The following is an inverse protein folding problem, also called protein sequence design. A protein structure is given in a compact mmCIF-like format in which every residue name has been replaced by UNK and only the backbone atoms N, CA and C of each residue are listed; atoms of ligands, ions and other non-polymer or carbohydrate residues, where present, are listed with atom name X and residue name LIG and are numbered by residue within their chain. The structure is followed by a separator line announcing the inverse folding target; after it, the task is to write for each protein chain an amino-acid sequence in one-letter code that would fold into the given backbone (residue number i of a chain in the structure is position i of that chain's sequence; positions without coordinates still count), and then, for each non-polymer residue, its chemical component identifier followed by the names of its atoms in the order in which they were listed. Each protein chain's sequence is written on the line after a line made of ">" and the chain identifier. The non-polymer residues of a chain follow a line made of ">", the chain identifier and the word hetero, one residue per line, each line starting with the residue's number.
data_IF_282445866435
#
_entry.id   IF_282445866435
#
_cell.length_a   1.000
_cell.length_b   1.000
_cell.length_c   1.000
_cell.angle_alpha   90.00
_cell.angle_beta   90.00
_cell.angle_gamma   90.00
#
_symmetry.space_group_name_H-M   'P 1'
#
loop_
_entity.id
_entity.type
_entity.pdbx_description
1 polymer ?
#
# COMPACT_ATOMS: atom_id res chain seq x y z
N UNK A 1 19.02 3.67 -13.07
CA UNK A 1 17.89 2.87 -12.38
C UNK A 1 17.09 4.04 -12.84
N UNK A 2 15.51 3.59 -13.21
CA UNK A 2 14.31 4.08 -13.32
C UNK A 2 13.15 2.92 -12.92
N UNK A 3 11.78 4.41 -13.00
CA UNK A 3 10.62 3.35 -12.51
C UNK A 3 10.30 1.78 -13.25
N UNK A 4 10.42 1.98 -14.62
CA UNK A 4 10.93 0.50 -15.06
C UNK A 4 11.95 -0.55 -14.57
N UNK A 5 13.01 -0.35 -13.91
CA UNK A 5 13.95 -1.20 -13.43
C UNK A 5 13.73 -1.65 -11.99
N UNK A 6 11.89 -0.42 -11.15
CA UNK A 6 11.38 -0.85 -10.15
C UNK A 6 10.82 -1.63 -10.46
N UNK A 7 9.67 -1.80 -11.60
CA UNK A 7 8.54 -2.94 -11.73
C UNK A 7 9.58 -4.06 -12.11
N UNK A 8 10.61 -4.33 -12.97
CA UNK A 8 11.07 -5.38 -13.00
C UNK A 8 11.54 -6.31 -11.58
N UNK A 9 11.97 -5.24 -10.76
CA UNK A 9 12.66 -5.60 -9.46
C UNK A 9 11.23 -6.29 -8.37
N UNK A 10 10.34 -5.16 -8.76
CA UNK A 10 8.64 -6.02 -8.16
C UNK A 10 8.10 -7.18 -8.19
N UNK A 11 8.25 -7.36 -10.03
CA UNK A 11 7.54 -8.65 -10.67
C UNK A 11 8.61 -9.92 -10.70
N UNK A 12 9.78 -9.55 -10.21
CA UNK A 12 10.80 -10.69 -9.66
C UNK A 12 10.09 -10.95 -8.50
N UNK A 13 10.64 -10.34 -7.58
CA UNK A 13 10.14 -10.15 -5.95
C UNK A 13 8.59 -11.38 -5.93
N UNK A 14 7.92 -10.65 -6.58
CA UNK A 14 6.69 -11.69 -6.86
C UNK A 14 6.81 -13.07 -7.31
N UNK A 15 7.32 -13.08 -8.43
CA UNK A 15 7.55 -14.67 -8.58
C UNK A 15 8.64 -15.59 -7.83
N UNK A 16 8.78 -14.88 -6.64
CA UNK A 16 9.95 -15.16 -5.57
C UNK A 16 11.33 -15.85 -5.94
N UNK A 17 11.57 -14.96 -6.54
CA UNK A 17 13.33 -14.23 -6.98
C UNK A 17 13.55 -13.16 -6.02
N UNK A 18 14.04 -13.28 -4.97
CA UNK A 18 14.21 -12.67 -4.05
C UNK A 18 16.13 -12.24 -4.23
N UNK A 19 16.76 -12.21 -5.19
CA UNK A 19 18.25 -11.91 -5.53
C UNK A 19 19.21 -12.66 -4.60
N UNK A 20 19.92 -11.84 -3.75
CA UNK A 20 20.43 -12.07 -2.51
C UNK A 20 20.41 -11.58 -1.56
N UNK A 21 19.38 -11.12 -1.26
CA UNK A 21 18.08 -10.83 -0.29
C UNK A 21 17.27 -11.43 0.03
N UNK A 22 17.50 -12.71 1.32
CA UNK A 22 17.12 -14.00 1.63
C UNK A 22 16.38 -13.58 3.60
N UNK A 23 16.54 -12.34 3.98
CA UNK A 23 16.21 -11.28 4.87
C UNK A 23 15.29 -10.73 4.95
N UNK A 24 14.08 -10.66 5.79
CA UNK A 24 13.37 -9.04 5.33
C UNK A 24 13.95 -7.96 5.55
N UNK A 25 13.15 -6.88 5.77
CA UNK A 25 13.53 -5.34 6.28
C UNK A 25 13.27 -5.14 7.60
N UNK A 26 11.67 -6.45 7.52
CA UNK A 26 11.16 -6.36 8.85
C UNK A 26 10.04 -5.35 9.58
N UNK A 27 10.22 -3.71 8.69
CA UNK A 27 9.24 -2.58 8.88
C UNK A 27 9.42 -2.32 8.10
N UNK A 28 9.61 -1.82 7.22
CA UNK A 28 9.93 -1.27 5.54
C UNK A 28 9.40 -2.01 4.32
N UNK A 29 8.60 -1.30 3.21
CA UNK A 29 8.16 -1.55 2.51
C UNK A 29 7.95 -0.85 1.32
N UNK A 30 8.23 -0.70 -0.01
CA UNK A 30 7.76 -0.29 -1.00
C UNK A 30 6.33 -0.57 -1.49
N UNK A 31 5.75 0.59 -1.49
CA UNK A 31 4.36 0.76 -2.75
C UNK A 31 4.47 0.38 -3.84
N UNK A 32 3.96 -0.73 -4.89
CA UNK A 32 3.80 -0.75 -6.07
C UNK A 32 3.04 0.23 -6.04
N UNK A 33 3.03 1.75 -7.07
CA UNK A 33 2.60 2.46 -7.80
C UNK A 33 1.58 1.47 -8.72
N UNK A 34 1.42 0.82 -9.11
CA UNK A 34 1.05 0.18 -10.31
C UNK A 34 -0.50 -0.35 -9.37
N UNK A 35 -0.21 -1.43 -8.86
CA UNK A 35 -1.21 -2.30 -8.12
C UNK A 35 -1.63 -2.06 -6.29
N UNK A 36 -0.95 -0.69 -5.94
CA UNK A 36 -0.92 0.18 -4.41
C UNK A 36 -0.57 -1.56 -3.33
N UNK A 37 -0.08 -2.41 -3.80
CA UNK A 37 0.80 -3.65 -2.64
C UNK A 37 1.49 -2.50 -2.08
N UNK A 38 2.18 -3.38 -0.93
CA UNK A 38 3.38 -3.42 -0.48
C UNK A 38 4.61 -4.90 -0.71
N UNK A 39 5.75 -4.28 -1.02
CA UNK A 39 6.87 -4.98 -0.92
C UNK A 39 7.60 -5.16 -0.07
N UNK A 40 8.42 -5.84 0.54
CA UNK A 40 9.57 -5.78 1.70
C UNK A 40 10.53 -5.02 0.72
N UNK A 41 11.09 -4.18 1.50
CA UNK A 41 12.22 -3.07 0.87
C UNK A 41 13.09 -3.97 0.71
N UNK A 42 14.14 -4.54 1.67
CA UNK A 42 15.13 -5.40 1.08
C UNK A 42 15.37 -5.77 -0.40
N UNK A 43 14.73 -6.89 -0.51
CA UNK A 43 14.79 -7.72 -1.20
C UNK A 43 14.24 -6.79 -3.04
N UNK A 44 13.41 -5.95 -3.20
CA UNK A 44 13.08 -4.92 -3.95
C UNK A 44 14.70 -4.31 -5.01
N UNK A 45 14.75 -3.52 -3.63
CA UNK A 45 16.16 -2.38 -3.61
C UNK A 45 17.51 -2.92 -3.77
N UNK A 46 17.31 -4.50 -3.33
CA UNK A 46 18.87 -5.37 -3.87
C UNK A 46 18.79 -5.59 -5.30
N UNK A 47 17.77 -6.05 -5.71
CA UNK A 47 17.09 -6.16 -7.14
C UNK A 47 17.86 -4.73 -8.06
N UNK A 48 17.27 -4.08 -7.29
CA UNK A 48 17.47 -2.51 -7.91
C UNK A 48 19.27 -2.70 -8.36
N UNK A 49 19.69 -2.10 -7.01
CA UNK A 49 21.09 -2.05 -7.06
C UNK A 49 22.22 -3.03 -7.45
N UNK A 50 21.74 -4.30 -7.71
CA UNK A 50 21.98 -5.99 -8.65
C UNK A 50 22.54 -5.15 -9.99
N UNK A 51 20.79 -5.00 -10.25
CA UNK A 51 20.86 -4.84 -11.43
C UNK A 51 21.36 -3.28 -12.38
N UNK A 52 22.46 -2.48 -11.22
CA UNK A 52 23.33 -1.89 -11.62
C UNK A 52 24.50 -2.51 -11.56
N UNK A 53 24.89 -3.48 -11.34
CA UNK A 53 26.25 -3.95 -11.12
C UNK A 53 26.81 -3.93 -10.16
N UNK A 54 26.33 -3.32 -9.46
CA UNK A 54 26.67 -3.08 -7.79
C UNK A 54 27.01 -4.20 -6.72
N UNK A 55 27.79 -4.51 -6.54
CA UNK A 55 28.08 -5.92 -5.86
C UNK A 55 27.35 -5.74 -4.32
N UNK A 56 25.72 -5.89 -4.13
CA UNK A 56 25.16 -6.15 -2.75
C UNK A 56 25.50 -6.81 -1.81
N UNK A 57 26.56 -8.31 -2.56
CA UNK A 57 27.12 -9.03 -1.24
C UNK A 57 28.02 -8.56 -0.26
N UNK A 58 27.91 -7.21 0.16
CA UNK A 58 29.40 -6.56 0.41
C UNK A 58 30.20 -7.34 1.52
N UNK A 59 31.58 -7.62 1.62
CA UNK A 59 32.56 -8.14 2.37
C UNK A 59 32.02 -7.96 4.09
N UNK A 60 31.40 -9.29 3.65
CA UNK A 60 30.66 -9.63 5.40
C UNK A 60 29.64 -9.54 5.81
N UNK A 61 28.64 -8.76 5.13
CA UNK A 61 27.17 -8.92 5.38
C UNK A 61 26.18 -7.48 4.46
N UNK A 62 25.19 -8.33 4.24
CA UNK A 62 24.92 -8.15 3.00
C UNK A 62 24.12 -6.35 3.58
N UNK A 63 23.90 -5.57 3.11
CA UNK A 63 23.83 -3.77 2.77
C UNK A 63 22.47 -3.77 4.01
N UNK A 64 22.76 -2.94 4.61
CA UNK A 64 21.59 -2.22 5.36
C UNK A 64 20.61 -1.71 4.46
N UNK A 65 19.06 -1.76 5.07
CA UNK A 65 18.08 -1.05 4.84
C UNK A 65 18.13 0.27 4.55
N UNK A 66 19.19 1.30 4.93
CA UNK A 66 19.25 2.55 5.22
C UNK A 66 20.22 2.59 4.09
N UNK A 67 21.83 1.75 3.97
CA UNK A 67 22.35 2.03 2.93
C UNK A 67 21.90 1.56 1.45
N UNK A 68 20.53 0.84 1.21
CA UNK A 68 20.14 0.55 0.47
C UNK A 68 19.12 1.58 -0.14
N UNK A 69 18.52 2.48 0.53
CA UNK A 69 17.60 3.49 0.42
C UNK A 69 18.35 4.25 0.15
N UNK A 70 19.71 5.01 0.57
CA UNK A 70 20.57 5.78 0.26
C UNK A 70 20.83 5.41 -1.74
N UNK A 71 21.11 4.68 -1.48
CA UNK A 71 21.44 4.59 -3.25
C UNK A 71 20.31 4.88 -4.39
N UNK A 72 19.11 3.89 -3.69
CA UNK A 72 17.90 4.17 -4.89
C UNK A 72 17.33 5.56 -4.34
N UNK A 73 17.35 6.84 -3.75
CA UNK A 73 16.62 7.87 -3.65
C UNK A 73 17.33 8.97 -4.52
N UNK A 74 18.27 8.69 -5.11
CA UNK A 74 19.33 9.62 -6.13
C UNK A 74 18.20 9.53 -6.97
N UNK A 75 17.78 8.58 -7.58
CA UNK A 75 17.61 7.87 -8.53
C UNK A 75 15.66 7.95 -9.07
N UNK A 76 14.83 7.82 -7.88
CA UNK A 76 13.94 7.38 -7.37
C UNK A 76 12.99 8.50 -6.39
N UNK A 77 13.44 9.86 -6.34
CA UNK A 77 13.06 10.73 -5.74
C UNK A 77 11.56 10.57 -5.09
N UNK A 78 10.53 10.48 -5.74
CA UNK A 78 9.02 10.56 -5.65
C UNK A 78 8.57 8.89 -5.26
N UNK A 79 9.74 8.09 -4.64
CA UNK A 79 8.98 6.80 -4.57
C UNK A 79 8.63 6.70 -3.23
N UNK A 80 7.23 6.39 -2.74
CA UNK A 80 6.67 6.04 -1.28
C UNK A 80 7.12 4.75 -1.00
N UNK A 81 7.41 5.66 0.41
CA UNK A 81 8.01 3.84 1.38
C UNK A 81 7.28 3.97 2.64
N UNK A 82 6.73 3.17 2.95
CA UNK A 82 5.94 2.84 3.68
C UNK A 82 6.60 2.05 5.21
N UNK A 83 6.52 2.51 6.54
CA UNK A 83 7.11 1.99 7.52
C UNK A 83 5.86 1.70 8.74
N UNK A 84 6.72 0.82 9.16
CA UNK A 84 5.35 -0.22 10.20
C UNK A 84 5.80 -0.45 11.86
N UNK A 85 5.88 -0.52 12.54
CA UNK A 85 5.94 -0.78 13.75
C UNK A 85 5.54 -2.24 13.83
N UNK A 86 6.59 -2.93 14.57
CA UNK A 86 6.68 -4.39 14.15
C UNK A 86 5.50 -5.18 14.95
N UNK A 87 5.30 -4.68 16.00
CA UNK A 87 4.38 -5.76 16.60
C UNK A 87 2.56 -5.07 16.12
N UNK A 88 2.57 -3.95 15.39
CA UNK A 88 1.20 -3.78 14.41
C UNK A 88 0.67 -4.70 13.08
N UNK A 89 2.37 -5.28 12.36
CA UNK A 89 2.22 -5.85 11.47
C UNK A 89 1.59 -7.32 11.38
N UNK A 90 1.62 -7.92 13.00
CA UNK A 90 0.93 -9.42 12.61
C UNK A 90 -0.56 -9.29 12.75
N UNK A 91 -1.31 -8.04 13.32
CA UNK A 91 -2.58 -7.77 14.10
C UNK A 91 -2.97 -7.49 12.38
N UNK A 92 -2.67 -6.97 11.35
CA UNK A 92 -2.37 -6.74 10.20
C UNK A 92 -2.93 -7.61 8.88
N UNK A 93 -2.58 -8.99 9.36
CA UNK A 93 -1.74 -10.06 8.41
C UNK A 93 -1.00 -10.10 7.74
N UNK A 94 0.03 -9.02 8.07
CA UNK A 94 1.40 -8.43 7.36
C UNK A 94 2.34 -9.96 7.34
N UNK A 95 2.66 -11.13 6.50
CA UNK A 95 3.61 -11.70 6.82
C UNK A 95 4.39 -11.20 5.68
N UNK A 96 5.98 -11.83 6.71
CA UNK A 96 6.92 -11.36 6.65
C UNK A 96 7.66 -12.57 5.03
N UNK A 97 8.30 -11.84 4.30
CA UNK A 97 9.24 -12.56 3.18
C UNK A 97 10.26 -13.21 3.98
N UNK A 98 10.45 -14.27 4.45
CA UNK A 98 11.57 -15.34 4.59
C UNK A 98 11.27 -16.37 3.57
N UNK A 99 12.89 -16.33 3.11
CA UNK A 99 12.64 -17.11 1.91
C UNK A 99 13.03 -18.58 1.65
N UNK A 100 12.78 -19.24 3.27
CA UNK A 100 13.22 -20.59 3.84
C UNK A 100 11.43 -21.23 4.29
N UNK A 101 10.28 -20.50 4.09
CA UNK A 101 9.12 -20.16 4.19
C UNK A 101 8.42 -20.91 3.12
N UNK A 102 8.25 -22.00 3.16
CA UNK A 102 7.16 -22.16 1.34
C UNK A 102 5.92 -22.82 2.24
N UNK A 103 4.64 -22.20 1.71
CA UNK A 103 4.48 -20.95 0.39
C UNK A 103 5.26 -19.60 0.94
N UNK A 104 5.64 -19.07 0.49
CA UNK A 104 5.94 -17.25 1.19
C UNK A 104 4.71 -16.54 0.96
N UNK A 105 4.55 -16.67 2.11
CA UNK A 105 3.23 -15.63 2.22
C UNK A 105 3.51 -14.02 2.38
N UNK A 106 3.05 -13.63 0.99
CA UNK A 106 3.29 -12.28 1.13
C UNK A 106 1.58 -11.55 1.88
N UNK A 107 1.47 -10.17 1.93
CA UNK A 107 0.35 -9.65 2.73
C UNK A 107 -0.49 -9.23 0.82
N UNK A 108 -1.50 -9.55 0.78
CA UNK A 108 -2.64 -9.22 0.03
C UNK A 108 -3.00 -7.80 0.51
N UNK A 109 -2.25 -7.12 1.63
CA UNK A 109 -2.39 -5.69 1.75
C UNK A 109 -2.46 -4.35 0.99
N UNK A 110 -3.49 -3.66 0.70
CA UNK A 110 -3.60 -2.71 -0.26
C UNK A 110 -3.40 -1.53 0.47
N UNK A 111 -2.42 -0.22 0.01
CA UNK A 111 -2.36 0.78 0.57
C UNK A 111 -3.46 2.00 0.23
N UNK A 112 -4.28 2.15 0.96
CA UNK A 112 -4.97 3.53 0.64
C UNK A 112 -4.52 4.41 1.96
N UNK A 113 -4.18 5.77 1.43
CA UNK A 113 -4.13 6.49 1.80
C UNK A 113 -5.53 7.14 2.76
N UNK A 114 -5.71 6.96 3.99
CA UNK A 114 -6.69 7.65 4.41
C UNK A 114 -5.57 9.01 4.79
N UNK A 115 -6.71 10.42 4.38
CA UNK A 115 -6.32 11.90 4.83
C UNK A 115 -6.83 11.60 6.91
N UNK A 116 -5.37 11.70 7.63
CA UNK A 116 -5.56 11.32 8.94
C UNK A 116 -5.10 12.60 9.34
N UNK A 117 -5.77 13.96 9.19
CA UNK A 117 -5.53 14.99 9.91
C UNK A 117 -4.69 16.09 9.38
N UNK A 118 -4.95 17.23 9.84
CA UNK A 118 -4.14 18.38 9.02
C UNK A 118 -2.71 18.44 8.76
N UNK A 119 -2.33 18.73 7.20
CA UNK A 119 -1.22 18.71 7.19
C UNK A 119 0.20 19.60 8.23
N UNK A 120 0.99 18.57 8.75
CA UNK A 120 1.88 19.20 9.39
C UNK A 120 2.89 20.42 8.47
N UNK A 121 2.54 21.53 8.93
CA UNK A 121 3.26 22.94 8.54
C UNK A 121 3.44 23.33 6.52
N UNK A 122 2.74 24.22 6.63
CA UNK A 122 3.29 24.96 5.25
C UNK A 122 4.67 25.58 5.26
N UNK A 123 5.30 24.84 3.84
CA UNK A 123 6.62 25.66 3.67
C UNK A 123 6.39 26.08 2.42
N UNK A 124 6.31 27.83 2.75
CA UNK A 124 6.45 28.93 1.55
C UNK A 124 7.76 28.56 1.00
N UNK A 125 7.81 28.34 -0.32
CA UNK A 125 8.63 28.83 -1.43
C UNK A 125 9.03 30.24 -1.84
N UNK A 126 9.94 30.67 -1.96
CA UNK A 126 10.47 32.20 -1.63
C UNK A 126 10.71 33.30 -3.28
N UNK A 127 10.59 32.30 -4.02
CA UNK A 127 10.33 33.01 -5.33
C UNK A 127 9.55 31.97 -6.64
N UNK A 128 8.03 32.81 -6.59
CA UNK A 128 7.33 32.47 -8.03
C UNK A 128 6.40 31.05 -8.28
N UNK A 129 7.14 30.17 -7.28
CA UNK A 129 6.75 28.79 -7.08
C UNK A 129 5.64 28.30 -6.43
N UNK A 130 4.85 27.48 -6.56
CA UNK A 130 3.82 26.57 -6.10
C UNK A 130 3.98 26.51 -4.56
N UNK A 131 3.20 26.61 -3.10
CA UNK A 131 3.57 26.08 -2.46
C UNK A 131 3.32 24.61 -2.10
N UNK A 132 4.21 24.15 -1.45
CA UNK A 132 4.05 22.62 -0.49
C UNK A 132 4.39 22.23 0.26
N UNK A 133 3.60 21.63 1.28
CA UNK A 133 3.72 21.62 2.23
C UNK A 133 3.98 19.77 3.00
N UNK A 134 4.91 19.50 3.68
CA UNK A 134 5.51 17.98 3.92
C UNK A 134 4.09 17.75 4.66
N UNK A 135 2.83 16.51 4.52
CA UNK A 135 2.58 15.98 5.19
C UNK A 135 2.90 14.53 5.44
N UNK A 136 3.11 14.21 6.80
CA UNK A 136 2.89 12.90 7.50
C UNK A 136 1.89 12.21 7.40
N UNK A 137 1.18 11.10 6.72
CA UNK A 137 0.16 10.75 6.52
C UNK A 137 0.54 9.38 7.24
N UNK A 138 -0.73 9.19 7.96
CA UNK A 138 -0.74 7.20 8.83
C UNK A 138 -2.04 6.73 7.57
N UNK A 139 -1.02 6.02 7.31
CA UNK A 139 -1.41 4.96 6.14
C UNK A 139 -2.13 3.76 6.64
N UNK A 140 -3.37 3.62 6.60
CA UNK A 140 -3.94 2.09 6.74
C UNK A 140 -3.90 0.67 5.70
N UNK A 141 -3.62 -0.11 6.19
CA UNK A 141 -3.58 -1.54 5.12
C UNK A 141 -4.83 -1.69 5.64
N UNK A 142 -5.27 -2.64 3.78
CA UNK A 142 -6.57 -2.77 3.66
C UNK A 142 -6.52 -4.44 3.15
N UNK A 143 -6.93 -5.41 3.96
CA UNK A 143 -6.67 -6.89 3.36
C UNK A 143 -7.69 -6.99 1.80
N UNK A 144 -7.37 -7.03 0.42
CA UNK A 144 -7.78 -7.30 -0.66
C UNK A 144 -8.53 -8.52 -0.63
N UNK A 145 -8.29 -9.34 0.40
CA UNK A 145 -9.36 -10.67 0.26
C UNK A 145 -11.16 -10.24 1.03
N UNK A 146 -11.04 -8.90 2.33
CA UNK A 146 -12.18 -8.68 2.43
C UNK A 146 -13.08 -7.60 1.58
N UNK A 147 -11.79 -6.91 0.85
CA UNK A 147 -12.86 -5.87 -0.46
C UNK A 147 -13.12 -6.40 -1.72
N UNK A 148 -12.53 -7.58 -2.21
CA UNK A 148 -12.93 -8.36 -2.67
C UNK A 148 -14.20 -9.28 -2.62
N UNK A 149 -13.84 -10.07 -1.47
CA UNK A 149 -15.41 -10.94 -0.63
C UNK A 149 -16.72 -9.19 -0.85
N UNK A 150 -16.42 -8.42 -0.28
CA UNK A 150 -17.42 -7.24 -0.16
C UNK A 150 -17.79 -7.02 -1.29
N UNK A 151 -17.28 -6.88 -2.34
CA UNK A 151 -17.25 -6.69 -3.97
C UNK A 151 -18.20 -8.04 -4.29
N UNK A 152 -18.03 -9.23 -4.24
CA UNK A 152 -18.58 -9.84 -4.48
C UNK A 152 -20.16 -10.41 -3.89
N UNK A 153 -20.13 -9.78 -2.39
CA UNK A 153 -20.97 -10.21 -1.64
C UNK A 153 -22.00 -9.41 -2.56
N UNK A 154 -21.80 -7.90 -2.64
CA UNK A 154 -22.83 -6.90 -3.70
C UNK A 154 -23.10 -7.01 -4.72
N UNK A 155 -22.64 -7.92 -5.64
CA UNK A 155 -23.22 -8.37 -6.65
C UNK A 155 -23.26 -7.42 -8.10
N UNK A 156 -22.44 -6.00 -7.76
CA UNK A 156 -22.65 -5.06 -8.68
C UNK A 156 -23.64 -4.18 -8.30
N UNK A 157 -24.54 -3.82 -6.99
CA UNK A 157 -25.29 -3.19 -6.44
C UNK A 157 -24.92 -2.62 -5.12
N UNK A 158 -24.63 -1.34 -4.92
CA UNK A 158 -24.88 -1.02 -3.86
C UNK A 158 -25.03 -1.44 -2.35
N UNK A 159 -24.56 -1.47 -1.46
CA UNK A 159 -25.13 -2.09 -0.12
C UNK A 159 -25.82 -1.42 0.44
N UNK A 160 -25.83 0.49 0.18
CA UNK A 160 -27.19 1.54 0.55
C UNK A 160 -27.93 1.50 -0.21
N UNK A 161 -27.82 2.28 -1.37
CA UNK A 161 -28.99 2.80 -2.07
C UNK A 161 -29.90 1.82 -2.82
N UNK A 162 -29.07 0.24 -3.12
CA UNK A 162 -29.50 -0.98 -3.61
C UNK A 162 -29.31 -0.21 -5.42
N UNK A 163 -28.84 0.40 -5.75
CA UNK A 163 -29.18 0.93 -7.65
C UNK A 163 -27.87 0.25 -7.64
N UNK A 164 -27.39 -0.23 -9.22
CA UNK A 164 -26.58 -0.64 -9.47
C UNK A 164 -24.97 0.51 -9.62
N UNK A 165 -23.96 -0.80 -9.86
CA UNK A 165 -22.73 -0.02 -9.94
C UNK A 165 -22.78 1.45 -11.26
N UNK A 166 -22.53 2.61 -10.87
CA UNK A 166 -22.65 3.78 -12.26
C UNK A 166 -21.94 3.47 -13.42
N UNK A 167 -20.73 1.79 -13.44
CA UNK A 167 -20.07 1.93 -14.59
C UNK A 167 -19.67 0.93 -13.70
N UNK A 168 -18.90 -0.11 -15.52
CA UNK A 168 -18.25 -1.20 -15.21
C UNK A 168 -16.72 -0.40 -15.50
N UNK A 169 -15.78 -0.70 -15.07
CA UNK A 169 -14.21 -0.93 -14.87
C UNK A 169 -13.88 -1.18 -16.34
N UNK A 170 -12.64 -0.95 -16.99
CA UNK A 170 -11.87 -1.54 -18.14
C UNK A 170 -11.43 -2.95 -18.27
N UNK A 171 -11.64 -3.82 -16.77
CA UNK A 171 -11.85 -4.98 -17.15
C UNK A 171 -13.71 -6.16 -16.81
N UNK A 172 -14.62 -4.95 -16.76
CA UNK A 172 -15.54 -5.46 -17.32
C UNK A 172 -16.22 -5.68 -15.72
N UNK A 173 -15.70 -5.20 -15.00
CA UNK A 173 -16.22 -5.50 -13.13
C UNK A 173 -17.06 -4.28 -12.90
N UNK A 174 -18.12 -4.73 -12.37
CA UNK A 174 -18.70 -3.23 -11.44
C UNK A 174 -18.20 -2.40 -11.08
N UNK A 175 -18.30 -1.24 -10.99
CA UNK A 175 -17.41 -0.34 -9.94
C UNK A 175 -18.38 -0.07 -8.74
N UNK A 176 -17.50 0.16 -7.65
CA UNK A 176 -17.70 0.20 -6.08
C UNK A 176 -16.64 0.58 -5.37
N UNK A 177 -16.84 1.11 -4.10
CA UNK A 177 -16.21 1.36 -3.04
C UNK A 177 -16.13 1.11 -1.95
N UNK A 178 -15.37 0.21 -1.37
CA UNK A 178 -15.25 -0.37 0.42
C UNK A 178 -15.38 0.31 1.32
N UNK A 179 -16.02 0.69 1.72
CA UNK A 179 -16.29 1.34 2.75
C UNK A 179 -16.34 0.69 4.14
N UNK A 180 -15.41 1.22 5.02
CA UNK A 180 -15.00 0.74 7.22
C UNK A 180 -16.36 1.35 7.09
N UNK A 181 -17.25 0.53 8.23
CA UNK A 181 -18.54 1.32 8.62
C UNK A 181 -18.13 1.74 10.20
N UNK A 182 -17.03 0.93 10.75
CA UNK A 182 -16.21 1.72 12.04
C UNK A 182 -14.97 1.72 11.24
N UNK A 183 -14.35 3.42 10.83
CA UNK A 183 -13.24 3.74 10.33
C UNK A 183 -12.12 2.58 10.89
N UNK A 184 -10.81 2.50 10.24
CA UNK A 184 -9.97 1.87 10.93
C UNK A 184 -9.29 2.98 11.62
N UNK A 185 -9.18 4.04 11.50
CA UNK A 185 -8.71 5.20 12.11
C UNK A 185 -8.97 5.41 13.96
N UNK A 186 -10.78 4.76 14.06
CA UNK A 186 -11.04 4.64 15.08
C UNK A 186 -10.93 3.38 15.28
N UNK A 187 -9.72 2.82 15.27
CA UNK A 187 -9.52 1.27 15.70
C UNK A 187 -10.48 0.12 15.39
N UNK A 188 -11.49 0.37 13.75
CA UNK A 188 -12.17 -0.54 13.22
C UNK A 188 -11.50 -1.52 12.81
N UNK A 189 -12.55 -2.93 12.89
CA UNK A 189 -11.52 -4.05 12.18
C UNK A 189 -11.74 -4.05 10.72
N UNK A 190 -10.80 -4.39 10.19
CA UNK A 190 -10.63 -4.74 8.32
C UNK A 190 -11.35 -6.11 8.40
N UNK A 191 -12.72 -6.32 8.35
CA UNK A 191 -13.18 -7.65 8.34
C UNK A 191 -14.15 -7.63 7.50
N UNK A 192 -15.23 -8.29 7.02
CA UNK A 192 -16.35 -7.99 6.20
C UNK A 192 -17.98 -7.59 6.79
N UNK A 193 -17.75 -8.37 8.22
CA UNK A 193 -18.75 -7.39 9.49
C UNK A 193 -18.68 -6.01 9.49
N UNK A 194 -18.01 -5.52 8.78
CA UNK A 194 -17.44 -3.97 9.23
C UNK A 194 -16.91 -3.25 8.18
N UNK A 195 -17.66 -3.56 6.62
CA UNK A 195 -17.49 -3.24 5.73
C UNK A 195 -18.75 -3.12 4.80
N UNK A 196 -18.84 -2.09 3.69
CA UNK A 196 -19.44 -1.92 3.03
C UNK A 196 -19.17 -1.90 1.66
N UNK A 197 -19.65 -2.16 0.35
CA UNK A 197 -19.50 -1.93 -0.95
C UNK A 197 -20.53 -1.00 -1.64
N UNK A 198 -19.86 0.57 -1.74
CA UNK A 198 -20.94 1.41 -2.00
C UNK A 198 -20.56 1.86 -3.20
N UNK A 199 -21.80 2.43 -4.07
CA UNK A 199 -21.57 3.87 -5.04
C UNK A 199 -20.82 4.72 -4.89
N UNK A 200 -19.84 5.44 -5.70
CA UNK A 200 -19.14 6.51 -4.80
C UNK A 200 -20.10 7.73 -4.73
N UNK A 201 -21.51 8.54 -4.91
CA UNK A 201 -22.08 8.78 -3.97
C UNK A 201 -22.65 8.66 -2.64
N UNK A 202 -23.16 7.51 -2.52
CA UNK A 202 -23.08 6.89 -1.49
C UNK A 202 -21.68 6.94 0.22
N UNK A 203 -20.65 6.50 -1.33
CA UNK A 203 -19.87 6.53 -0.12
C UNK A 203 -18.85 7.98 0.12
N UNK A 204 -19.47 8.94 -0.52
CA UNK A 204 -19.09 10.35 0.08
C UNK A 204 -19.94 10.94 0.96
N UNK A 205 -21.12 10.28 0.85
CA UNK A 205 -22.31 11.01 1.79
C UNK A 205 -22.39 10.24 3.24
N UNK A 206 -21.43 8.65 3.29
CA UNK A 206 -21.30 8.05 3.99
C UNK A 206 -19.91 8.81 4.95
N UNK A 207 -19.05 9.54 4.36
CA UNK A 207 -17.87 10.85 4.79
C UNK A 207 -18.02 12.03 5.20
N UNK A 208 -19.07 12.19 4.29
CA UNK A 208 -19.28 14.00 4.81
C UNK A 208 -20.99 14.00 4.80
N UNK A 209 -22.16 13.37 4.36
CA UNK A 209 -23.11 13.64 4.39
C UNK A 209 -23.73 13.88 6.37
N UNK A 210 -24.74 14.72 6.16
CA UNK A 210 -24.91 15.21 7.73
C UNK A 210 -25.49 14.16 8.43
N UNK A 211 -26.39 12.97 7.84
CA UNK A 211 -26.54 11.79 8.54
C UNK A 211 -25.51 10.41 8.66
N UNK A 212 -24.03 10.50 7.96
CA UNK A 212 -23.28 9.37 8.01
C UNK A 212 -24.01 8.36 7.48
N UNK A 213 -23.10 7.06 7.58
CA UNK A 213 -23.48 6.15 7.37
C UNK A 213 -23.79 4.97 9.06
N UNK A 214 -24.06 5.78 10.01
CA UNK A 214 -24.36 5.50 11.34
C UNK A 214 -25.71 4.98 11.31
N UNK A 215 -25.67 3.13 11.76
CA UNK A 215 -26.40 2.62 12.19
C UNK A 215 -26.29 1.70 13.61
#
# INVERSE_FOLDING_TARGET
>A
MTLADLFAAIDRVERGDFGYYRTPALSEYVVDPRKQTLWDLKPVFGLLVEGQGVDVRGSRKAMTSDTLKARVRGFLPDLTLSSFLTEKMRRLGMRRHDANLSPVEWPDAIVQAGSVGEPASVVQSSEGGVAYYLALTKIFLRDAGVVDAAKKRAAGRCEHCLSEAPFLTGAGMPYLEVHHVVPLSQDGEDCLGNVLALCPNCHRMAHFGEHGLSR
#
